data_IF_243465917802
#
_entry.id   IF_243465917802
#
_cell.length_a   1.000
_cell.length_b   1.000
_cell.length_c   1.000
_cell.angle_alpha   90.00
_cell.angle_beta   90.00
_cell.angle_gamma   90.00
#
_symmetry.space_group_name_H-M   'P 1'
#
loop_
_entity.id
_entity.type
_entity.pdbx_description
1 polymer ?
#
# COMPACT_ATOMS: atom_id res chain seq x y z
N UNK A 1 -4.22 -33.21 14.32
CA UNK A 1 -3.64 -32.13 14.12
C UNK A 1 -3.67 -30.86 13.62
N UNK A 2 -4.20 -29.68 14.38
CA UNK A 2 -4.27 -28.89 13.32
C UNK A 2 -3.50 -27.92 12.70
N UNK A 3 -4.00 -27.75 11.37
CA UNK A 3 -2.66 -27.00 10.61
C UNK A 3 -2.80 -25.79 11.24
N UNK A 4 -1.50 -25.50 11.44
CA UNK A 4 -0.85 -23.87 12.00
C UNK A 4 -0.68 -23.00 10.75
N UNK A 5 -1.41 -22.61 10.05
CA UNK A 5 -1.08 -21.43 9.44
C UNK A 5 -0.58 -20.58 9.77
N UNK A 6 0.73 -20.14 9.43
CA UNK A 6 1.58 -19.07 9.57
C UNK A 6 0.71 -18.04 8.62
N UNK A 7 -0.02 -16.79 9.21
CA UNK A 7 -0.35 -16.16 9.01
C UNK A 7 0.88 -14.89 7.96
N UNK A 8 0.54 -15.09 6.63
CA UNK A 8 1.55 -14.10 6.01
C UNK A 8 1.98 -12.65 6.82
N UNK A 9 2.82 -12.65 7.54
CA UNK A 9 3.21 -11.32 8.13
C UNK A 9 3.56 -10.48 6.77
N UNK A 10 2.48 -9.28 6.60
CA UNK A 10 2.91 -8.28 5.37
C UNK A 10 3.99 -7.28 6.08
N UNK A 11 5.20 -7.24 5.18
CA UNK A 11 5.98 -6.06 5.76
C UNK A 11 5.62 -5.05 6.60
N UNK A 12 5.82 -4.46 7.60
CA UNK A 12 5.28 -3.47 8.02
C UNK A 12 5.17 -2.27 7.03
N UNK A 13 6.64 -1.81 6.40
CA UNK A 13 6.48 -0.84 5.60
C UNK A 13 5.50 -0.86 4.18
N UNK A 14 5.44 -1.93 3.85
CA UNK A 14 4.62 -1.84 2.63
C UNK A 14 3.16 -1.91 3.64
N UNK A 15 2.91 -2.10 4.48
CA UNK A 15 1.22 -1.48 5.23
C UNK A 15 0.80 -0.27 5.31
N UNK A 16 2.33 -0.17 5.44
CA UNK A 16 2.39 1.65 6.07
C UNK A 16 2.77 2.63 4.30
N UNK A 17 3.27 2.21 3.56
CA UNK A 17 3.20 2.32 2.09
C UNK A 17 1.55 2.72 1.46
N UNK A 18 0.66 1.37 1.74
CA UNK A 18 -0.45 0.99 1.24
C UNK A 18 -1.64 1.94 2.01
N UNK A 19 -1.06 2.00 2.91
CA UNK A 19 -1.91 3.49 3.80
C UNK A 19 -2.09 4.99 3.77
N UNK A 20 -0.76 4.87 3.70
CA UNK A 20 -0.33 6.57 2.69
C UNK A 20 -0.90 6.70 1.35
N UNK A 21 -0.81 5.67 0.47
CA UNK A 21 -1.40 5.45 -1.09
C UNK A 21 -2.83 5.66 -0.49
N UNK A 22 -3.36 4.94 0.19
CA UNK A 22 -5.06 5.10 -0.11
C UNK A 22 -5.70 6.68 0.50
N UNK A 23 -4.69 6.88 1.46
CA UNK A 23 -5.54 8.42 2.32
C UNK A 23 -4.69 9.45 0.44
N UNK A 24 -4.24 9.24 0.51
CA UNK A 24 -4.04 10.35 -0.95
C UNK A 24 -4.88 10.36 -2.21
N UNK A 25 -5.56 9.12 -2.50
CA UNK A 25 -6.40 8.61 -3.28
C UNK A 25 -7.93 9.32 -2.73
N UNK A 26 -8.10 8.84 -1.35
CA UNK A 26 -9.11 8.91 -0.57
C UNK A 26 -10.02 10.85 -0.55
N UNK A 27 -8.55 11.12 0.04
CA UNK A 27 -8.31 13.06 0.36
C UNK A 27 -8.71 13.68 -1.35
N UNK A 28 -8.43 13.26 -2.54
CA UNK A 28 -9.18 12.98 -4.02
C UNK A 28 -10.12 12.68 -4.05
N UNK A 29 -11.69 12.63 -2.94
CA UNK A 29 -12.57 11.88 -3.40
C UNK A 29 -12.59 10.63 -4.46
N UNK A 30 -11.68 10.05 -4.04
CA UNK A 30 -11.77 8.66 -5.75
C UNK A 30 -11.56 7.54 -4.53
N UNK A 31 -11.81 6.49 -5.43
CA UNK A 31 -11.92 4.83 -4.90
C UNK A 31 -10.41 4.61 -4.74
N UNK A 32 -10.15 4.14 -3.75
CA UNK A 32 -8.39 3.49 -4.17
C UNK A 32 -8.57 2.12 -4.13
N UNK A 33 -8.23 1.83 -6.14
CA UNK A 33 -8.26 0.47 -6.40
C UNK A 33 -7.04 -0.04 -6.81
N UNK A 34 -6.74 -1.02 -6.78
CA UNK A 34 -5.03 -1.60 -7.47
C UNK A 34 -4.43 -1.02 -7.82
N UNK A 35 -5.07 -0.46 -9.25
CA UNK A 35 -4.97 0.23 -10.19
C UNK A 35 -3.87 1.47 -9.91
N UNK A 36 -4.23 2.89 -8.77
CA UNK A 36 -4.02 3.72 -8.25
C UNK A 36 -3.52 3.59 -7.58
N UNK A 37 -3.47 2.74 -6.47
CA UNK A 37 -2.58 2.44 -5.38
C UNK A 37 -1.23 1.67 -6.06
N UNK A 38 -0.72 1.51 -7.02
CA UNK A 38 -0.02 0.75 -7.33
C UNK A 38 1.18 1.90 -8.59
N UNK A 39 -0.08 2.54 -8.95
CA UNK A 39 0.56 4.33 -9.45
C UNK A 39 1.24 5.43 -8.43
N UNK A 40 0.28 5.63 -7.22
CA UNK A 40 0.32 6.25 -6.18
C UNK A 40 2.07 5.37 -5.50
N UNK A 41 2.24 4.41 -5.24
CA UNK A 41 4.10 4.07 -4.99
C UNK A 41 4.89 4.25 -5.52
N UNK A 42 4.86 4.06 -6.92
CA UNK A 42 5.85 4.30 -8.24
C UNK A 42 6.38 5.51 -8.09
N UNK A 43 5.16 6.76 -7.69
CA UNK A 43 5.49 7.82 -7.62
C UNK A 43 6.18 8.19 -6.38
N UNK A 44 5.86 8.16 -5.29
CA UNK A 44 6.30 8.58 -4.29
C UNK A 44 7.73 7.85 -3.97
N UNK A 45 8.06 6.67 -4.01
CA UNK A 45 9.52 5.85 -4.55
C UNK A 45 9.98 6.88 -5.41
N UNK A 46 9.91 7.62 -6.83
CA UNK A 46 10.49 8.65 -7.34
C UNK A 46 10.89 9.80 -6.40
N UNK A 47 9.73 10.03 -6.13
CA UNK A 47 10.06 11.40 -4.75
C UNK A 47 11.01 11.18 -4.20
N UNK A 48 10.97 10.43 -3.81
CA UNK A 48 12.39 10.14 -2.35
C UNK A 48 13.85 9.47 -2.68
N UNK A 49 14.09 9.24 -4.13
CA UNK A 49 15.10 9.28 -4.91
C UNK A 49 16.04 10.54 -5.54
N UNK A 50 15.39 11.11 -5.39
CA UNK A 50 15.73 12.85 -6.24
C UNK A 50 15.42 13.42 -4.81
#
# INVERSE_FOLDING_TARGET
>A
MARLTKRRQADTKAIQHLWAAIEIIRNQKQIANIDRITKCETTTLFLNLW
#
